data_IF_768496694269
#
_entry.id   IF_768496694269
#
_cell.length_a   1.000
_cell.length_b   1.000
_cell.length_c   1.000
_cell.angle_alpha   90.00
_cell.angle_beta   90.00
_cell.angle_gamma   90.00
#
_symmetry.space_group_name_H-M   'P 1'
#
loop_
_entity.id
_entity.type
_entity.pdbx_description
1 polymer ?
#
# COMPACT_ATOMS: atom_id res chain seq x y z
N UNK A 1 24.47 -0.56 15.37
CA UNK A 1 25.99 -0.72 15.47
C UNK A 1 26.79 0.58 16.52
N UNK A 2 26.93 0.65 17.73
CA UNK A 2 27.81 2.01 18.49
C UNK A 2 29.17 1.73 18.81
N UNK A 3 30.14 1.28 18.02
CA UNK A 3 31.24 1.03 18.50
C UNK A 3 32.65 0.80 17.59
N UNK A 4 33.40 1.39 16.64
CA UNK A 4 34.77 1.07 16.12
C UNK A 4 35.19 -0.36 16.79
N UNK A 5 35.23 -0.91 18.24
CA UNK A 5 35.42 -2.01 18.46
C UNK A 5 34.54 -2.87 18.29
N UNK A 6 33.40 -2.90 17.78
CA UNK A 6 32.07 -3.91 17.55
C UNK A 6 32.58 -4.12 15.72
N UNK A 7 32.65 -3.15 15.06
CA UNK A 7 33.83 -3.17 13.78
C UNK A 7 34.57 -4.09 13.31
N UNK A 8 35.58 -3.73 14.28
CA UNK A 8 36.43 -4.45 14.35
C UNK A 8 36.51 -5.83 14.30
N UNK A 9 35.30 -6.27 15.34
CA UNK A 9 35.19 -7.61 15.95
C UNK A 9 34.58 -8.20 14.45
N UNK A 10 33.39 -7.53 14.12
CA UNK A 10 32.90 -8.47 12.79
C UNK A 10 33.75 -8.52 11.60
N UNK A 11 34.65 -7.50 11.14
CA UNK A 11 35.34 -6.98 9.96
C UNK A 11 36.25 -9.20 10.45
N UNK A 12 36.82 -8.92 11.29
CA UNK A 12 37.34 -10.64 12.10
C UNK A 12 36.82 -11.60 11.82
N UNK A 13 35.66 -11.75 12.37
CA UNK A 13 34.53 -12.96 12.51
C UNK A 13 34.28 -13.33 10.86
N UNK A 14 34.06 -12.05 10.03
CA UNK A 14 33.72 -12.21 8.54
C UNK A 14 35.12 -12.77 8.02
N UNK A 15 35.93 -11.89 7.92
CA UNK A 15 37.74 -12.65 7.36
C UNK A 15 38.06 -13.79 7.66
N UNK A 16 37.54 -14.72 8.88
CA UNK A 16 37.99 -15.90 9.31
C UNK A 16 37.37 -16.66 8.49
N UNK A 17 36.11 -16.67 7.81
CA UNK A 17 35.02 -17.46 7.23
C UNK A 17 35.80 -18.46 6.21
N UNK A 18 35.59 -19.24 5.54
CA UNK A 18 36.43 -20.04 4.19
C UNK A 18 35.33 -19.67 3.38
N UNK A 19 36.00 -19.07 2.35
CA UNK A 19 35.50 -18.68 1.01
C UNK A 19 35.51 -16.70 0.89
N UNK A 20 35.49 -16.15 1.99
CA UNK A 20 35.43 -14.92 2.34
C UNK A 20 37.14 -14.01 1.78
N UNK A 21 36.74 -13.48 0.43
CA UNK A 21 38.38 -12.96 0.08
C UNK A 21 38.10 -11.34 0.83
N UNK A 22 37.01 -10.45 1.08
CA UNK A 22 37.61 -9.22 1.67
C UNK A 22 36.18 -9.26 2.27
N UNK A 23 36.16 -8.67 3.48
CA UNK A 23 34.84 -7.70 4.30
C UNK A 23 35.61 -6.38 4.94
N UNK A 24 34.68 -5.67 5.00
CA UNK A 24 34.79 -4.02 5.38
C UNK A 24 33.42 -3.85 6.21
N UNK A 25 33.51 -2.91 7.64
CA UNK A 25 32.09 -2.42 7.62
C UNK A 25 32.10 -0.85 7.82
N UNK A 26 31.48 -0.49 7.62
CA UNK A 26 30.77 0.92 7.75
C UNK A 26 30.03 1.23 8.76
N UNK A 27 30.48 1.70 10.01
CA UNK A 27 29.89 2.07 11.58
C UNK A 27 28.69 3.26 10.84
N UNK A 28 29.37 3.99 10.52
CA UNK A 28 28.48 5.34 9.98
C UNK A 28 27.13 4.76 9.29
N UNK A 29 27.15 3.95 8.51
CA UNK A 29 25.61 3.26 7.90
C UNK A 29 25.75 1.93 8.29
N UNK A 30 25.70 1.60 9.58
CA UNK A 30 25.52 0.46 9.96
C UNK A 30 25.81 -0.46 9.00
N UNK A 31 26.89 -0.77 7.78
CA UNK A 31 26.40 -1.75 6.66
C UNK A 31 28.24 -2.54 6.60
N UNK A 32 27.63 -3.64 6.35
CA UNK A 32 28.81 -4.78 6.11
C UNK A 32 29.12 -5.35 4.75
N UNK A 33 29.62 -4.81 3.75
CA UNK A 33 30.29 -5.16 2.81
C UNK A 33 31.26 -6.14 2.21
N UNK A 34 30.94 -7.62 1.76
CA UNK A 34 31.25 -8.79 1.99
C UNK A 34 31.70 -9.31 0.49
N UNK A 35 33.07 -9.51 0.37
CA UNK A 35 33.42 -10.03 -1.04
C UNK A 35 33.75 -11.56 -0.54
N UNK A 36 32.55 -12.60 -1.20
CA UNK A 36 33.06 -13.93 -0.98
C UNK A 36 32.83 -15.01 -2.39
N UNK A 37 33.48 -16.09 -2.04
CA UNK A 37 33.63 -17.26 -3.32
C UNK A 37 32.06 -17.29 -3.79
N UNK A 38 31.38 -17.42 -4.96
CA UNK A 38 30.30 -17.57 -5.53
C UNK A 38 30.05 -19.41 -4.64
N UNK A 39 29.18 -19.50 -4.13
CA UNK A 39 29.08 -21.04 -3.68
C UNK A 39 29.78 -21.88 -2.87
N UNK A 40 30.84 -21.18 -2.18
CA UNK A 40 31.28 -21.25 -0.74
C UNK A 40 30.59 -20.77 0.50
N UNK A 41 29.98 -19.70 0.25
CA UNK A 41 29.86 -19.02 1.34
C UNK A 41 28.19 -18.61 1.05
N UNK A 42 27.57 -18.94 1.74
CA UNK A 42 25.90 -18.90 2.16
C UNK A 42 25.45 -17.84 3.03
N UNK A 43 24.58 -16.85 2.70
CA UNK A 43 24.15 -16.04 3.71
C UNK A 43 23.66 -16.41 5.27
N UNK A 44 23.53 -17.70 4.84
CA UNK A 44 22.92 -18.31 6.32
C UNK A 44 24.21 -18.76 7.02
N UNK A 45 25.28 -18.92 6.51
CA UNK A 45 26.58 -19.04 6.93
C UNK A 45 27.14 -17.92 7.82
N UNK A 46 26.96 -16.92 6.92
CA UNK A 46 26.91 -15.42 7.69
C UNK A 46 26.54 -15.09 8.58
N UNK A 47 25.20 -15.05 8.91
CA UNK A 47 24.64 -14.95 9.59
C UNK A 47 24.97 -15.56 10.72
N UNK A 48 24.48 -17.28 10.42
CA UNK A 48 24.97 -17.67 11.90
C UNK A 48 26.70 -17.32 12.52
N UNK A 49 27.73 -16.97 11.41
CA UNK A 49 28.60 -16.58 12.51
C UNK A 49 28.68 -15.32 13.04
N UNK A 50 28.12 -14.71 12.48
CA UNK A 50 27.47 -12.94 13.15
C UNK A 50 27.05 -13.33 14.60
N UNK A 51 25.74 -14.28 14.75
CA UNK A 51 24.86 -14.56 15.75
C UNK A 51 25.97 -15.01 16.64
N UNK A 52 26.46 -15.99 16.39
CA UNK A 52 27.49 -16.91 17.19
C UNK A 52 28.87 -15.60 17.93
N UNK A 53 29.10 -14.48 16.98
CA UNK A 53 29.54 -13.29 17.82
C UNK A 53 29.03 -12.45 18.58
N UNK A 54 27.17 -12.87 18.56
CA UNK A 54 26.44 -11.74 19.40
C UNK A 54 26.24 -10.72 18.57
N UNK A 55 25.78 -10.88 17.05
CA UNK A 55 25.40 -9.78 15.79
C UNK A 55 24.25 -10.14 15.47
N UNK A 56 23.15 -9.43 15.17
CA UNK A 56 21.99 -9.85 14.18
C UNK A 56 22.38 -9.14 12.97
N UNK A 57 22.63 -9.67 11.53
CA UNK A 57 22.31 -9.33 10.34
C UNK A 57 21.36 -9.46 9.55
N UNK A 58 21.06 -8.27 8.86
CA UNK A 58 20.10 -8.77 7.32
C UNK A 58 20.34 -8.12 5.95
N UNK A 59 20.21 -8.59 5.58
CA UNK A 59 21.13 -8.85 4.42
C UNK A 59 20.11 -8.12 3.25
N UNK A 60 20.60 -7.55 2.37
CA UNK A 60 20.04 -6.38 1.34
C UNK A 60 19.30 -6.76 0.67
N UNK A 61 19.69 -8.31 0.27
CA UNK A 61 18.60 -9.10 -0.62
C UNK A 61 17.09 -9.31 -0.12
N UNK A 62 17.15 -9.67 1.39
CA UNK A 62 15.66 -9.40 2.24
C UNK A 62 15.14 -7.81 2.73
N UNK A 63 16.02 -6.58 2.31
CA UNK A 63 15.66 -5.71 2.58
C UNK A 63 15.30 -5.32 1.07
N UNK A 64 15.64 -5.91 -0.14
CA UNK A 64 15.19 -5.13 -1.55
C UNK A 64 13.71 -6.01 -1.50
N UNK A 65 13.84 -7.48 -1.29
CA UNK A 65 12.30 -8.15 -1.42
C UNK A 65 11.30 -7.75 -0.53
N UNK A 66 11.72 -7.31 0.63
CA UNK A 66 10.68 -6.24 1.44
C UNK A 66 10.22 -4.60 1.00
N UNK A 67 11.49 -4.40 0.24
CA UNK A 67 11.45 -2.97 -0.08
C UNK A 67 10.42 -3.32 -1.44
N UNK A 68 10.45 -4.03 -2.61
CA UNK A 68 9.70 -4.27 -3.63
C UNK A 68 7.77 -5.10 -2.84
N UNK A 69 8.33 -5.95 -2.32
CA UNK A 69 7.14 -6.45 -1.48
C UNK A 69 5.82 -4.90 -0.64
N UNK A 70 6.80 -3.97 -0.47
CA UNK A 70 5.94 -2.93 0.55
C UNK A 70 5.74 -2.12 -1.23
N UNK A 71 6.54 -1.74 -1.74
CA UNK A 71 6.08 -1.24 -3.32
C UNK A 71 5.03 -1.36 -3.93
N UNK A 72 4.93 -2.96 -4.44
CA UNK A 72 3.94 -3.51 -4.67
C UNK A 72 2.20 -3.46 -3.79
N UNK A 73 2.76 -3.33 -2.14
CA UNK A 73 1.08 -3.12 -1.47
C UNK A 73 0.97 -1.71 -2.06
N UNK A 74 1.41 -0.62 -1.61
CA UNK A 74 1.47 0.78 -2.09
C UNK A 74 0.57 1.45 -3.34
N UNK A 75 1.42 0.61 -4.25
CA UNK A 75 0.82 0.47 -5.70
C UNK A 75 -1.15 0.40 -5.52
N UNK A 76 -1.32 -1.42 -5.08
CA UNK A 76 -2.74 -1.18 -4.98
C UNK A 76 -3.40 -0.50 -4.22
N UNK A 77 -2.86 0.10 -3.05
CA UNK A 77 -3.46 0.65 -2.22
C UNK A 77 -3.70 1.92 -2.93
N UNK A 78 -3.01 3.06 -3.65
CA UNK A 78 -3.05 3.82 -4.47
C UNK A 78 -4.32 3.22 -6.17
N UNK A 79 -4.24 2.47 -6.48
CA UNK A 79 -5.56 2.05 -7.51
C UNK A 79 -6.61 2.20 -6.78
N UNK A 80 -6.65 1.40 -5.56
CA UNK A 80 -8.18 1.71 -5.13
C UNK A 80 -8.13 2.99 -4.39
N UNK A 81 -7.52 3.92 -4.10
CA UNK A 81 -8.28 4.88 -3.69
C UNK A 81 -8.28 5.77 -5.01
N UNK A 82 -7.81 5.59 -5.86
CA UNK A 82 -8.00 6.53 -7.32
C UNK A 82 -9.21 6.34 -7.69
N UNK A 83 -9.70 5.15 -7.12
CA UNK A 83 -10.97 4.25 -7.63
C UNK A 83 -12.32 4.82 -7.20
N UNK A 84 -11.77 5.04 -5.49
CA UNK A 84 -12.77 5.87 -4.45
C UNK A 84 -12.68 7.24 -5.14
N UNK A 85 -11.51 7.78 -5.40
CA UNK A 85 -12.01 9.56 -5.85
C UNK A 85 -13.07 9.26 -6.71
N UNK A 86 -12.62 8.41 -7.72
CA UNK A 86 -13.38 8.63 -9.08
C UNK A 86 -14.44 8.37 -8.89
N UNK A 87 -15.64 7.52 -7.65
CA UNK A 87 -16.65 7.04 -7.67
C UNK A 87 -17.44 8.59 -6.71
N UNK A 88 -16.34 9.39 -5.95
CA UNK A 88 -16.62 10.41 -5.21
C UNK A 88 -17.01 11.21 -6.53
N UNK A 89 -16.00 11.47 -6.97
CA UNK A 89 -16.34 12.82 -8.01
C UNK A 89 -17.68 12.29 -9.16
N UNK A 90 -17.38 11.01 -9.29
CA UNK A 90 -19.12 10.54 -9.89
C UNK A 90 -20.59 11.17 -9.06
N UNK A 91 -20.28 10.71 -8.17
CA UNK A 91 -21.03 11.14 -6.88
C UNK A 91 -21.70 12.33 -6.63
N UNK A 92 -20.45 13.14 -6.54
CA UNK A 92 -20.63 14.35 -6.43
C UNK A 92 -21.34 15.74 -7.57
N UNK A 93 -20.46 15.29 -9.00
CA UNK A 93 -20.80 15.42 -10.05
C UNK A 93 -22.18 15.37 -10.36
N UNK A 94 -23.23 14.19 -10.13
CA UNK A 94 -24.36 13.57 -9.97
C UNK A 94 -25.27 14.69 -8.75
N UNK A 95 -24.99 15.22 -7.99
CA UNK A 95 -25.95 15.89 -7.14
C UNK A 95 -25.39 17.31 -7.12
N UNK A 96 -24.55 18.02 -8.14
CA UNK A 96 -24.18 19.09 -8.41
C UNK A 96 -25.24 19.89 -9.25
N UNK A 97 -26.13 19.24 -10.25
CA UNK A 97 -27.57 19.88 -10.60
C UNK A 97 -28.50 19.98 -9.53
N UNK A 98 -29.10 19.19 -9.00
CA UNK A 98 -29.46 19.21 -8.01
C UNK A 98 -29.47 20.03 -7.26
N UNK A 99 -28.57 20.46 -6.17
CA UNK A 99 -27.98 21.63 -5.43
C UNK A 99 -28.26 22.68 -5.97
N UNK A 100 -27.60 22.74 -7.19
CA UNK A 100 -27.67 23.99 -8.52
C UNK A 100 -28.92 24.44 -8.47
N UNK A 101 -29.91 23.32 -8.67
CA UNK A 101 -31.55 23.45 -8.62
C UNK A 101 -31.92 24.64 -7.36
N UNK A 102 -31.92 23.84 -5.90
CA UNK A 102 -31.75 24.77 -4.51
C UNK A 102 -31.63 25.58 -4.80
N UNK A 103 -30.12 26.05 -5.16
CA UNK A 103 -29.78 27.60 -5.04
C UNK A 103 -30.33 28.25 -6.16
N UNK A 104 -30.76 28.12 -7.19
CA UNK A 104 -31.43 29.07 -8.32
C UNK A 104 -32.67 29.34 -8.05
N UNK A 105 -33.61 28.32 -7.13
CA UNK A 105 -34.55 28.76 -6.58
C UNK A 105 -34.86 29.88 -5.67
N UNK A 106 -33.53 29.42 -4.70
CA UNK A 106 -33.08 30.68 -3.51
C UNK A 106 -32.81 32.21 -4.66
N UNK A 107 -32.29 31.89 -5.76
CA UNK A 107 -31.84 33.34 -6.57
C UNK A 107 -33.23 33.73 -6.87
N UNK A 108 -34.34 32.81 -7.02
CA UNK A 108 -35.71 33.53 -8.03
C UNK A 108 -35.45 33.09 -9.23
N UNK A 109 -34.87 32.32 -9.77
CA UNK A 109 -34.72 32.27 -11.10
C UNK A 109 -35.80 30.63 -11.84
N UNK A 110 -37.01 30.91 -12.18
CA UNK A 110 -38.05 29.86 -11.92
C UNK A 110 -37.49 28.75 -13.05
N UNK A 111 -36.37 28.13 -13.63
CA UNK A 111 -36.36 26.98 -14.34
C UNK A 111 -37.26 26.24 -14.45
N UNK A 112 -38.07 25.86 -15.13
CA UNK A 112 -39.14 25.02 -15.04
C UNK A 112 -38.96 23.91 -16.54
N UNK A 113 -37.95 22.68 -15.57
CA UNK A 113 -38.11 21.55 -16.91
C UNK A 113 -39.28 21.13 -17.06
N UNK A 114 -39.81 20.62 -18.34
CA UNK A 114 -41.10 19.90 -18.63
C UNK A 114 -41.17 18.84 -17.76
N UNK A 115 -42.37 18.15 -16.86
CA UNK A 115 -42.50 16.93 -16.25
C UNK A 115 -42.41 15.60 -16.76
N UNK A 116 -41.98 15.13 -17.77
CA UNK A 116 -41.34 14.09 -18.68
C UNK A 116 -39.77 14.12 -18.75
N UNK A 117 -39.32 15.01 -18.61
CA UNK A 117 -37.66 14.94 -17.96
C UNK A 117 -37.12 14.73 -17.03
N UNK A 118 -38.19 15.54 -16.02
CA UNK A 118 -37.89 14.80 -14.74
C UNK A 118 -37.96 13.66 -13.88
N UNK A 119 -39.14 13.32 -15.20
CA UNK A 119 -39.17 11.66 -14.88
C UNK A 119 -38.05 11.00 -15.96
N UNK A 120 -37.61 11.11 -16.38
CA UNK A 120 -36.75 10.63 -17.51
C UNK A 120 -35.50 10.55 -16.80
N UNK A 121 -34.94 11.97 -16.43
CA UNK A 121 -33.64 11.70 -15.63
C UNK A 121 -33.87 11.04 -14.22
N UNK A 122 -35.03 11.54 -13.39
CA UNK A 122 -35.36 10.75 -12.12
C UNK A 122 -35.35 9.02 -12.05
N UNK A 123 -35.57 8.11 -13.33
CA UNK A 123 -35.91 6.78 -13.52
C UNK A 123 -34.43 5.97 -13.32
N UNK A 124 -33.17 6.56 -14.13
CA UNK A 124 -32.24 6.01 -13.57
C UNK A 124 -31.79 6.42 -12.24
N UNK A 125 -31.36 7.00 -12.17
CA UNK A 125 -31.30 7.28 -10.71
C UNK A 125 -31.74 6.38 -9.48
N UNK A 126 -33.26 6.77 -9.87
CA UNK A 126 -34.36 5.61 -8.57
C UNK A 126 -33.47 4.10 -8.69
N UNK A 127 -33.66 3.87 -10.16
CA UNK A 127 -33.58 2.17 -10.38
C UNK A 127 -31.97 1.71 -10.54
N UNK A 128 -31.14 2.48 -11.00
CA UNK A 128 -29.30 1.73 -11.26
C UNK A 128 -28.93 2.33 -9.95
N UNK A 129 -28.89 3.33 -9.27
CA UNK A 129 -28.14 3.93 -8.16
C UNK A 129 -29.21 3.56 -6.40
N UNK A 130 -30.48 3.48 -6.86
CA UNK A 130 -31.33 3.08 -5.99
C UNK A 130 -30.80 1.29 -5.58
N UNK A 131 -30.55 0.67 -6.61
CA UNK A 131 -30.68 -1.36 -6.67
C UNK A 131 -29.64 -1.48 -5.53
N UNK A 132 -28.54 -0.83 -5.49
CA UNK A 132 -27.57 -1.50 -4.45
C UNK A 132 -28.43 -1.65 -3.05
N UNK A 133 -29.07 -0.50 -2.45
CA UNK A 133 -29.67 -0.56 -1.77
C UNK A 133 -31.15 -1.21 -0.95
N UNK A 134 -31.62 -1.73 -2.05
CA UNK A 134 -32.85 -2.88 -2.09
C UNK A 134 -31.92 -4.13 -1.90
N UNK A 135 -30.88 -4.22 -2.80
CA UNK A 135 -29.55 -5.83 -2.65
C UNK A 135 -29.44 -5.55 -0.94
N UNK A 136 -29.00 -4.71 -0.74
CA UNK A 136 -28.49 -5.15 0.72
C UNK A 136 -29.40 -5.42 1.32
N UNK A 137 -30.51 -4.38 1.42
CA UNK A 137 -31.74 -4.34 2.63
C UNK A 137 -32.16 -6.09 2.69
N UNK A 138 -32.29 -6.90 1.11
CA UNK A 138 -32.85 -8.15 0.64
C UNK A 138 -31.96 -9.03 1.76
N UNK A 139 -30.76 -8.40 1.31
CA UNK A 139 -29.80 -9.70 1.78
C UNK A 139 -29.43 -9.58 3.32
N UNK A 140 -29.74 -8.00 4.08
CA UNK A 140 -29.87 -8.07 5.49
C UNK A 140 -31.24 -8.60 5.77
N UNK A 141 -32.34 -8.99 5.31
CA UNK A 141 -33.59 -9.91 5.53
C UNK A 141 -33.09 -11.46 5.60
N UNK A 142 -32.53 -11.97 4.56
CA UNK A 142 -32.28 -13.02 4.30
C UNK A 142 -31.20 -13.47 5.19
N UNK A 143 -30.07 -13.29 6.00
CA UNK A 143 -29.40 -13.37 6.51
C UNK A 143 -29.93 -13.80 8.13
N UNK A 144 -31.24 -12.82 8.50
CA UNK A 144 -31.87 -12.69 9.99
C UNK A 144 -33.02 -13.97 9.73
N UNK A 145 -32.95 -14.87 9.28
CA UNK A 145 -33.59 -15.68 9.24
C UNK A 145 -33.32 -17.12 9.51
N UNK A 146 -31.78 -17.31 10.03
CA UNK A 146 -31.17 -18.31 10.66
C UNK A 146 -30.79 -18.75 11.66
#
# INVERSE_FOLDING_TARGET
MTCSACATRIEKVLRKMPGVLEANVNVALERADVTAISGQVDRNMLSTALINAGFEAHFESEAADRASADAEHREKEQTQLRRELGLLLVSAALTLPLVGQMVAMIIGVSFHLEPWMELALATPVQFLIGARFYRAAFNALRARSS
#
